data_IF_454952856803
#
_entry.id   IF_454952856803
#
_cell.length_a   1.000
_cell.length_b   1.000
_cell.length_c   1.000
_cell.angle_alpha   90.00
_cell.angle_beta   90.00
_cell.angle_gamma   90.00
#
_symmetry.space_group_name_H-M   'P 1'
#
loop_
_entity.id
_entity.type
_entity.pdbx_description
1 polymer ?
#
# COMPACT_ATOMS: atom_id res chain seq x y z
N UNK A 1 17.32 10.50 -6.08
CA UNK A 1 17.44 10.50 -4.84
C UNK A 1 15.90 10.16 -5.01
N UNK A 2 14.90 9.44 -4.07
CA UNK A 2 13.95 9.04 -3.83
C UNK A 2 13.30 10.32 -3.51
N UNK A 3 12.14 10.82 -3.77
CA UNK A 3 11.38 11.95 -2.76
C UNK A 3 10.54 11.55 -1.84
N UNK A 4 10.91 10.61 -0.82
CA UNK A 4 10.06 10.25 -0.33
C UNK A 4 8.37 10.57 0.13
N UNK A 5 8.90 12.43 0.08
CA UNK A 5 7.77 13.01 0.52
C UNK A 5 6.15 13.21 -0.53
N UNK A 6 7.28 13.26 -1.63
CA UNK A 6 6.16 13.16 -3.25
C UNK A 6 5.73 11.64 -3.35
N UNK A 7 6.32 10.76 -2.80
CA UNK A 7 5.78 9.08 -2.66
C UNK A 7 4.84 8.44 -1.93
N UNK A 8 5.16 9.52 -0.74
CA UNK A 8 4.08 9.26 0.42
C UNK A 8 2.62 9.67 0.11
N UNK A 9 3.00 11.03 -0.20
CA UNK A 9 1.50 11.53 -0.80
C UNK A 9 0.67 11.20 -1.98
N UNK A 10 1.55 10.49 -3.26
CA UNK A 10 0.57 9.51 -4.08
C UNK A 10 0.09 8.38 -3.48
N UNK A 11 1.13 7.71 -2.53
CA UNK A 11 -0.21 6.81 -1.64
C UNK A 11 -1.01 6.64 -1.03
N UNK A 12 -1.03 8.29 -0.19
CA UNK A 12 -1.98 8.89 0.88
C UNK A 12 -3.45 9.25 0.12
N UNK A 13 -3.05 10.03 -1.11
CA UNK A 13 -4.45 10.26 -2.19
C UNK A 13 -4.76 9.25 -2.54
N UNK A 14 -4.35 8.17 -2.91
CA UNK A 14 -5.05 6.63 -3.64
C UNK A 14 -5.83 6.37 -2.69
N UNK A 15 -4.87 5.61 -1.63
CA UNK A 15 -5.88 5.33 -0.65
C UNK A 15 -7.23 5.75 0.30
N UNK A 16 -6.95 6.96 0.36
CA UNK A 16 -7.96 7.91 0.40
C UNK A 16 -9.22 8.04 -0.49
N UNK A 17 -8.82 8.01 -1.92
CA UNK A 17 -9.77 7.67 -3.11
C UNK A 17 -10.38 6.03 -2.83
N UNK A 18 -9.66 5.40 -2.67
CA UNK A 18 -10.28 3.75 -2.82
C UNK A 18 -10.34 2.66 -1.35
N UNK A 19 -10.17 3.50 -0.51
CA UNK A 19 -10.30 2.90 0.95
C UNK A 19 -11.77 1.86 1.28
N UNK A 20 -12.82 1.84 0.66
CA UNK A 20 -14.06 0.92 0.72
C UNK A 20 -13.50 -0.13 -0.13
N UNK A 21 -12.69 -0.22 -1.01
CA UNK A 21 -12.35 -1.05 -2.07
C UNK A 21 -11.57 -2.22 -1.39
N UNK A 22 -9.75 -0.93 -0.46
CA UNK A 22 -9.00 -1.74 -0.34
C UNK A 22 -9.88 -2.41 1.45
N UNK A 23 -10.82 -2.24 2.11
CA UNK A 23 -10.84 -2.81 2.87
C UNK A 23 -12.09 -4.09 2.53
N UNK A 24 -12.38 -3.85 1.85
CA UNK A 24 -13.32 -5.26 1.42
C UNK A 24 -11.89 -6.63 0.81
N UNK A 25 -10.84 -6.17 0.13
CA UNK A 25 -9.63 -6.92 -0.20
C UNK A 25 -9.29 -7.57 1.14
N UNK A 26 -8.65 -6.65 1.96
CA UNK A 26 -8.17 -6.92 2.86
C UNK A 26 -8.87 -8.09 3.76
N UNK A 27 -9.82 -7.75 4.40
CA UNK A 27 -10.94 -8.36 5.37
C UNK A 27 -10.66 -10.36 4.62
N UNK A 28 -10.88 -10.44 3.33
CA UNK A 28 -10.90 -11.79 2.78
C UNK A 28 -9.59 -12.42 2.55
N UNK A 29 -8.73 -11.26 3.19
CA UNK A 29 -7.21 -11.68 2.33
C UNK A 29 -6.49 -12.33 3.36
N UNK A 30 -6.57 -12.40 5.00
CA UNK A 30 -5.28 -12.58 5.97
C UNK A 30 -6.14 -14.10 7.12
N UNK A 31 -5.56 -14.66 6.82
CA UNK A 31 -5.41 -16.18 7.78
C UNK A 31 -4.43 -16.35 8.20
N UNK A 32 -2.87 -16.01 7.33
CA UNK A 32 -1.43 -16.52 8.51
C UNK A 32 -0.24 -15.60 8.33
N UNK A 33 0.39 -15.17 9.51
CA UNK A 33 1.57 -14.70 9.56
C UNK A 33 2.63 -14.44 8.59
N UNK A 34 2.74 -15.33 7.96
CA UNK A 34 3.85 -16.51 7.10
C UNK A 34 3.93 -15.63 5.95
N UNK A 35 2.65 -15.25 5.23
CA UNK A 35 2.12 -14.82 3.78
C UNK A 35 2.26 -13.39 4.40
N UNK A 36 2.50 -12.82 5.49
CA UNK A 36 2.18 -11.21 6.15
C UNK A 36 3.90 -10.85 5.64
N UNK A 37 4.99 -11.54 5.93
CA UNK A 37 6.02 -11.20 5.94
C UNK A 37 6.73 -11.29 4.79
N UNK A 38 6.13 -12.66 3.69
CA UNK A 38 6.67 -12.12 2.46
C UNK A 38 6.21 -11.25 1.16
N UNK A 39 4.55 -10.65 1.93
CA UNK A 39 3.94 -9.62 1.29
C UNK A 39 4.76 -8.31 1.64
N UNK A 40 4.97 -8.24 2.85
CA UNK A 40 5.99 -7.19 3.14
C UNK A 40 7.04 -6.71 2.57
N UNK A 41 7.99 -7.77 2.09
CA UNK A 41 9.28 -7.42 1.24
C UNK A 41 8.75 -7.45 -0.26
N UNK A 42 7.73 -7.79 -0.77
CA UNK A 42 7.53 -7.50 -2.15
C UNK A 42 7.14 -6.32 -2.64
N UNK A 43 5.78 -5.68 -1.04
CA UNK A 43 5.86 -4.12 -0.83
C UNK A 43 6.96 -3.58 -0.96
N UNK A 44 8.14 -3.72 -0.06
CA UNK A 44 9.30 -2.59 -0.40
C UNK A 44 10.19 -2.97 -1.65
N UNK A 45 10.16 -4.23 -2.21
CA UNK A 45 10.85 -3.74 -3.68
C UNK A 45 9.95 -3.12 -4.72
N UNK A 46 8.29 -3.63 -4.55
CA UNK A 46 7.83 -2.24 -5.56
C UNK A 46 7.85 -1.28 -5.32
N UNK A 47 7.86 -0.64 -3.98
CA UNK A 47 7.89 0.82 -3.94
C UNK A 47 9.28 1.63 -4.04
N UNK A 48 10.36 0.65 -4.66
CA UNK A 48 11.27 1.34 -5.90
C UNK A 48 11.31 2.06 -7.34
N UNK A 49 9.81 1.36 -7.64
CA UNK A 49 9.25 1.58 -9.07
C UNK A 49 8.07 2.68 -9.12
N UNK A 50 7.74 3.10 -7.34
CA UNK A 50 6.59 3.83 -7.67
C UNK A 50 6.62 5.30 -8.36
N UNK A 51 5.35 5.23 -8.99
CA UNK A 51 5.38 6.33 -9.99
C UNK A 51 5.15 7.88 -9.13
N UNK A 52 5.76 8.50 -10.04
CA UNK A 52 5.85 10.02 -9.84
C UNK A 52 4.53 10.91 -9.94
N UNK A 53 4.00 10.11 -10.66
CA UNK A 53 2.83 10.67 -11.22
C UNK A 53 1.63 9.99 -10.70
N UNK A 54 0.39 10.48 -9.97
CA UNK A 54 -0.54 9.90 -9.08
C UNK A 54 -1.57 8.96 -10.06
N UNK A 55 -1.24 9.61 -11.48
CA UNK A 55 -2.30 9.13 -12.92
C UNK A 55 -1.82 7.18 -13.11
N UNK A 56 -0.90 7.33 -13.25
CA UNK A 56 -0.31 5.93 -13.31
C UNK A 56 -0.17 4.91 -11.64
N UNK A 57 -0.31 5.22 -10.87
CA UNK A 57 -0.62 4.39 -9.54
C UNK A 57 -1.51 3.47 -9.53
N UNK A 58 -2.78 3.61 -9.81
CA UNK A 58 -3.69 2.54 -10.47
C UNK A 58 -3.14 1.36 -11.44
N UNK A 59 -2.38 1.71 -12.59
CA UNK A 59 -1.86 0.62 -13.21
C UNK A 59 -0.57 0.07 -12.44
N UNK A 60 0.56 0.95 -12.15
CA UNK A 60 1.64 0.47 -11.13
C UNK A 60 0.78 -0.44 -10.31
N UNK A 61 0.30 -0.60 -9.58
CA UNK A 61 -0.40 -1.48 -8.53
C UNK A 61 -1.04 -2.54 -8.61
N UNK A 62 -1.46 -2.72 -9.87
CA UNK A 62 -2.37 -3.25 -10.72
C UNK A 62 -1.42 -4.39 -11.92
N UNK A 63 -0.46 -3.68 -12.23
CA UNK A 63 0.73 -5.12 -13.30
C UNK A 63 1.77 -5.68 -11.71
N UNK A 64 1.94 -5.16 -10.82
CA UNK A 64 2.82 -6.16 -9.91
C UNK A 64 2.30 -7.55 -9.25
N UNK A 65 1.56 -7.41 -8.77
CA UNK A 65 0.58 -8.17 -7.92
C UNK A 65 -1.28 -7.64 -6.91
N UNK A 66 -2.29 -8.04 -6.85
CA UNK A 66 -3.11 -7.71 -5.82
C UNK A 66 -2.37 -7.87 -4.57
N UNK A 67 -1.39 -8.37 -4.13
CA UNK A 67 -0.64 -8.31 -2.64
C UNK A 67 -0.50 -7.23 -2.53
N UNK A 68 0.52 -6.63 -3.51
CA UNK A 68 1.35 -5.19 -2.90
C UNK A 68 -0.02 -4.17 -2.43
N UNK A 69 -1.63 -4.03 -3.30
CA UNK A 69 -2.19 -3.52 -3.03
C UNK A 69 -2.77 -3.37 -1.34
N UNK A 70 -2.93 -4.86 -1.11
CA UNK A 70 -3.39 -5.21 0.00
C UNK A 70 -2.24 -5.09 1.49
N UNK A 71 -1.43 -5.26 0.91
CA UNK A 71 0.25 -4.42 1.96
C UNK A 71 0.24 -3.07 2.29
N UNK A 72 0.22 -2.20 1.27
CA UNK A 72 0.15 -1.18 1.50
C UNK A 72 -1.22 -0.09 2.03
N UNK A 73 -2.19 -0.96 2.32
CA UNK A 73 -3.66 -0.74 2.44
C UNK A 73 -2.51 -1.04 4.64
N UNK A 74 -2.12 -2.00 4.32
CA UNK A 74 -2.24 -2.59 5.95
C UNK A 74 -1.22 -1.42 6.40
N UNK A 75 -0.10 -1.04 5.86
CA UNK A 75 0.93 -0.53 6.56
C UNK A 75 0.27 1.02 6.75
N UNK A 76 -0.86 1.51 5.75
CA UNK A 76 -1.29 3.06 6.10
C UNK A 76 -2.06 2.63 7.10
N UNK A 77 -2.76 1.90 7.54
CA UNK A 77 -4.00 1.49 8.64
C UNK A 77 -2.62 1.22 9.97
N UNK A 78 -2.05 0.50 10.03
CA UNK A 78 -1.24 0.65 11.02
C UNK A 78 -0.64 1.58 11.27
N UNK A 79 0.05 2.54 10.68
CA UNK A 79 0.61 3.44 10.71
C UNK A 79 -0.41 4.59 10.78
N UNK A 80 -1.31 4.76 10.64
CA UNK A 80 -2.59 5.77 10.93
C UNK A 80 -3.46 5.39 12.57
N UNK A 81 -3.27 4.06 12.76
CA UNK A 81 -3.23 3.60 14.21
C UNK A 81 -1.89 4.21 15.31
N UNK A 82 -1.17 3.82 14.59
CA UNK A 82 -0.30 4.21 15.73
C UNK A 82 0.06 5.84 15.61
N UNK A 83 -0.02 6.59 14.45
CA UNK A 83 -0.52 7.82 14.80
C UNK A 83 -1.48 8.61 15.29
N UNK A 84 -2.92 7.89 15.72
CA UNK A 84 -3.87 8.21 16.38
C UNK A 84 -3.88 8.16 17.77
N UNK A 85 -2.49 6.98 17.67
CA UNK A 85 -2.23 7.15 19.58
C UNK A 85 -1.38 7.50 20.19
N UNK A 86 -0.77 8.02 19.85
CA UNK A 86 0.52 8.80 20.04
C UNK A 86 0.09 10.53 19.72
#
# INVERSE_FOLDING_TARGET
MINFEQHKNIVEDFVEQYYPLAHSLMVDSYIDPAVYYSNYQILLEAMNTLPEHPEFFLEWLLEDDPAIYINLMELVVITRTIDKRF
#
